data_IF_365356599332
#
_entry.id   IF_365356599332
#
_cell.length_a   1.000
_cell.length_b   1.000
_cell.length_c   1.000
_cell.angle_alpha   90.00
_cell.angle_beta   90.00
_cell.angle_gamma   90.00
#
_symmetry.space_group_name_H-M   'P 1'
#
loop_
_entity.id
_entity.type
_entity.pdbx_description
1 polymer ?
#
# COMPACT_ATOMS: atom_id res chain seq x y z
N UNK A 1 -6.02 -4.70 -17.70
CA UNK A 1 -6.85 -3.70 -17.20
C UNK A 1 -5.79 -3.78 -15.78
N UNK A 2 -4.36 -2.69 -15.46
CA UNK A 2 -4.01 -2.55 -14.37
C UNK A 2 -4.13 -2.03 -13.40
N UNK A 3 -3.50 -2.59 -12.27
CA UNK A 3 -3.63 -1.66 -11.22
C UNK A 3 -3.44 -1.46 -10.74
N UNK A 4 -3.32 -0.13 -10.67
CA UNK A 4 -2.07 1.25 -10.25
C UNK A 4 -2.51 1.62 -8.50
N UNK A 5 -1.78 1.23 -7.79
CA UNK A 5 -2.12 1.21 -6.17
C UNK A 5 -1.10 2.23 -5.64
N UNK A 6 -1.26 3.38 -5.18
CA UNK A 6 -0.72 4.51 -3.91
C UNK A 6 -0.02 3.55 -2.95
N UNK A 7 1.32 3.42 -2.93
CA UNK A 7 1.61 2.66 -1.44
C UNK A 7 2.31 4.17 -0.92
N UNK A 8 2.09 4.37 0.49
CA UNK A 8 2.74 5.80 1.10
C UNK A 8 4.05 5.51 1.51
N UNK A 9 4.71 6.78 1.65
CA UNK A 9 6.15 6.12 1.97
C UNK A 9 6.15 6.64 3.25
N UNK A 10 6.46 5.54 4.14
CA UNK A 10 6.76 5.74 5.55
C UNK A 10 8.10 6.00 5.67
N UNK A 11 8.20 7.15 6.13
CA UNK A 11 9.78 7.51 7.13
C UNK A 11 10.80 6.89 8.02
N UNK A 12 10.37 5.35 7.93
CA UNK A 12 11.48 4.72 8.26
C UNK A 12 11.26 3.31 7.83
N UNK A 13 12.04 3.24 7.30
CA UNK A 13 12.14 1.86 6.18
C UNK A 13 11.36 1.71 4.60
N UNK A 14 12.04 1.28 3.94
CA UNK A 14 11.78 1.29 2.34
C UNK A 14 10.43 0.03 1.80
N UNK A 15 9.64 0.15 2.25
CA UNK A 15 8.85 -0.90 1.82
C UNK A 15 7.63 -0.82 1.00
N UNK A 16 7.99 -1.07 -0.31
CA UNK A 16 7.11 -1.08 -1.80
C UNK A 16 5.91 -1.53 -2.12
N UNK A 17 4.76 -1.34 -2.05
CA UNK A 17 3.71 -2.00 -2.07
C UNK A 17 2.47 -2.61 -2.61
N UNK A 18 2.15 -3.69 -3.26
CA UNK A 18 0.81 -4.17 -3.85
C UNK A 18 0.66 -5.57 -3.68
N UNK A 19 -0.49 -6.44 -4.22
CA UNK A 19 -0.31 -8.03 -4.31
C UNK A 19 -1.14 -8.03 -5.56
N UNK A 20 -0.95 -9.17 -6.18
CA UNK A 20 -1.89 -9.80 -7.19
C UNK A 20 -2.56 -11.51 -7.29
N UNK A 21 -3.90 -11.30 -6.85
CA UNK A 21 -4.47 -13.05 -6.63
C UNK A 21 -5.01 -13.24 -8.43
N UNK A 22 -4.88 -13.95 -8.43
CA UNK A 22 -5.04 -14.44 -10.04
C UNK A 22 -6.43 -15.77 -9.31
N UNK A 23 -7.62 -16.04 -9.08
CA UNK A 23 -8.50 -16.66 -9.45
C UNK A 23 -9.14 -17.15 -11.13
N UNK A 24 -9.54 -17.76 -11.18
CA UNK A 24 -10.04 -18.21 -13.03
C UNK A 24 -11.52 -18.54 -12.97
N UNK A 25 -12.09 -17.71 -13.81
CA UNK A 25 -13.17 -17.35 -14.12
C UNK A 25 -14.52 -18.57 -13.50
N UNK A 26 -15.70 -18.20 -13.83
CA UNK A 26 -16.50 -17.87 -14.51
C UNK A 26 -17.92 -17.92 -14.34
N UNK A 27 -18.86 -16.45 -15.38
CA UNK A 27 -20.01 -16.24 -15.53
C UNK A 27 -20.22 -14.90 -15.54
N UNK A 28 -21.40 -14.67 -16.42
CA UNK A 28 -21.78 -13.26 -16.66
C UNK A 28 -22.41 -12.13 -15.35
N UNK A 29 -21.80 -12.28 -14.76
CA UNK A 29 -22.41 -11.10 -14.00
C UNK A 29 -21.46 -9.86 -14.22
N UNK A 30 -21.86 -8.47 -13.88
CA UNK A 30 -21.22 -7.37 -14.14
C UNK A 30 -20.18 -7.52 -12.97
N UNK A 31 -18.90 -7.69 -12.98
CA UNK A 31 -17.51 -7.89 -12.19
C UNK A 31 -17.54 -6.25 -11.28
N UNK A 32 -18.23 -6.52 -10.00
CA UNK A 32 -18.39 -5.05 -9.68
C UNK A 32 -17.10 -5.35 -8.35
N UNK A 33 -16.15 -4.66 -9.14
CA UNK A 33 -15.06 -4.16 -8.34
C UNK A 33 -15.23 -3.79 -6.97
N UNK A 34 -14.69 -3.80 -5.87
CA UNK A 34 -14.87 -2.95 -4.72
C UNK A 34 -14.26 -1.44 -4.75
N UNK A 35 -15.09 -0.65 -4.36
CA UNK A 35 -14.65 0.64 -4.91
C UNK A 35 -13.49 1.05 -3.74
N UNK A 36 -12.78 2.22 -4.01
CA UNK A 36 -12.09 2.65 -3.36
C UNK A 36 -12.28 2.79 -1.84
N UNK A 37 -11.97 2.18 -0.53
CA UNK A 37 -12.46 2.34 0.38
C UNK A 37 -11.36 2.26 2.17
N UNK A 38 -11.13 2.29 3.29
CA UNK A 38 -10.69 1.60 4.13
C UNK A 38 -10.97 0.68 4.01
N UNK A 39 -9.91 -0.98 4.32
CA UNK A 39 -10.24 -2.36 4.71
C UNK A 39 -8.79 -2.26 5.86
N UNK A 40 -9.66 -3.25 7.21
CA UNK A 40 -8.19 -3.68 7.31
C UNK A 40 -7.64 -4.91 6.86
N UNK A 41 -6.12 -4.65 7.03
CA UNK A 41 -5.34 -5.22 6.95
C UNK A 41 -4.15 -5.61 7.77
N UNK A 42 -3.44 -6.65 7.60
CA UNK A 42 -2.43 -7.13 8.47
C UNK A 42 -1.20 -5.98 7.74
N UNK A 43 -0.28 -5.57 8.59
CA UNK A 43 0.94 -4.77 7.86
C UNK A 43 2.11 -5.51 8.47
N UNK A 44 3.07 -5.06 7.99
CA UNK A 44 4.04 -5.82 8.80
C UNK A 44 5.31 -4.41 8.98
N UNK A 45 5.38 -4.28 10.60
CA UNK A 45 6.34 -3.13 10.69
C UNK A 45 8.10 -3.44 10.75
N UNK A 46 8.63 -2.49 10.50
CA UNK A 46 10.00 -2.75 10.35
C UNK A 46 10.90 -1.76 10.99
N UNK A 47 11.63 -2.04 12.14
CA UNK A 47 13.09 -1.09 12.17
C UNK A 47 14.29 -1.31 12.02
N UNK A 48 14.83 -0.21 11.43
CA UNK A 48 16.60 -0.91 11.29
C UNK A 48 17.25 -0.75 12.28
N UNK A 49 17.64 -1.96 12.68
CA UNK A 49 18.70 -2.28 13.71
C UNK A 49 18.16 -3.19 14.73
N UNK A 50 16.47 -3.75 14.10
CA UNK A 50 15.95 -4.57 14.78
C UNK A 50 15.98 -6.24 14.16
N UNK A 51 15.44 -7.06 15.15
CA UNK A 51 16.36 -8.33 14.05
C UNK A 51 15.06 -8.88 13.54
N UNK A 52 13.88 -8.28 14.67
CA UNK A 52 12.37 -8.79 13.59
C UNK A 52 11.43 -8.15 12.79
N UNK A 53 10.81 -8.25 11.50
CA UNK A 53 9.42 -6.87 11.69
C UNK A 53 8.36 -8.29 12.60
N UNK A 54 7.36 -6.95 12.81
CA UNK A 54 6.00 -7.54 13.68
C UNK A 54 4.83 -6.48 12.73
N UNK A 55 4.29 -7.67 12.65
CA UNK A 55 3.02 -7.69 12.27
C UNK A 55 1.54 -6.93 12.81
N UNK A 56 1.06 -5.83 12.65
CA UNK A 56 0.15 -5.28 13.33
C UNK A 56 -1.29 -5.39 12.39
N UNK A 57 -2.65 -5.43 12.86
CA UNK A 57 -3.71 -5.02 12.24
C UNK A 57 -3.86 -3.48 12.16
N UNK A 58 -4.37 -3.25 10.95
CA UNK A 58 -4.42 -1.80 10.52
C UNK A 58 -5.20 -1.56 9.65
N UNK A 59 -5.91 -0.51 9.50
CA UNK A 59 -6.84 0.05 8.05
C UNK A 59 -6.47 1.11 6.89
N UNK A 60 -6.10 0.32 6.07
CA UNK A 60 -5.52 0.66 4.91
C UNK A 60 -6.53 1.07 3.34
N UNK A 61 -5.72 1.87 2.27
CA UNK A 61 -6.74 2.30 1.35
C UNK A 61 -6.64 1.36 0.31
N UNK A 62 -7.80 0.41 -0.27
CA UNK A 62 -7.76 -0.10 -1.16
C UNK A 62 -9.13 -0.56 -2.12
N UNK A 63 -9.01 -1.06 -2.77
CA UNK A 63 -10.16 -1.13 -4.23
C UNK A 63 -9.84 -0.03 -5.30
N UNK A 64 -11.07 0.03 -6.04
CA UNK A 64 -10.85 0.59 -7.19
C UNK A 64 -11.30 1.76 -7.37
N UNK A 65 -11.08 2.57 -8.68
CA UNK A 65 -11.39 4.13 -9.24
C UNK A 65 -11.49 4.09 -10.16
N UNK A 66 -12.74 4.81 -10.70
CA UNK A 66 -13.26 4.70 -12.58
C UNK A 66 -12.36 5.45 -13.21
N UNK A 67 -11.60 4.63 -14.19
CA UNK A 67 -10.74 4.95 -15.40
C UNK A 67 -12.20 5.65 -16.27
N UNK A 68 -11.53 6.68 -17.06
CA UNK A 68 -11.93 6.64 -18.45
C UNK A 68 -11.16 6.62 -19.40
N UNK A 69 -10.87 5.75 -20.53
CA UNK A 69 -10.33 5.09 -21.81
C UNK A 69 -10.68 6.33 -22.49
N UNK A 70 -10.26 7.16 -23.29
CA UNK A 70 -10.46 8.03 -24.62
C UNK A 70 -10.40 7.01 -25.79
N UNK A 71 -11.96 7.45 -26.34
CA UNK A 71 -11.95 6.49 -27.66
C UNK A 71 -11.17 6.63 -28.42
N UNK A 72 -10.13 7.64 -28.82
CA UNK A 72 -9.24 8.33 -29.41
C UNK A 72 -7.59 8.39 -28.64
N UNK A 73 -6.96 7.21 -29.39
CA UNK A 73 -5.30 7.89 -28.77
C UNK A 73 -4.47 8.69 -29.11
N UNK A 74 -5.16 10.08 -28.10
CA UNK A 74 -5.12 11.49 -28.35
C UNK A 74 -3.50 11.61 -28.22
N UNK A 75 -2.84 11.31 -29.06
CA UNK A 75 -1.15 11.44 -28.47
C UNK A 75 -0.77 12.56 -27.85
N UNK A 76 -1.10 13.47 -27.25
CA UNK A 76 -0.93 14.40 -26.36
C UNK A 76 -1.47 14.88 -25.43
N UNK A 77 -2.50 13.84 -24.67
CA UNK A 77 -3.16 14.26 -23.55
C UNK A 77 -2.69 13.09 -22.68
N UNK A 78 -2.08 14.60 -21.14
CA UNK A 78 -1.94 13.87 -20.16
C UNK A 78 -3.42 13.43 -19.39
N UNK A 79 -3.51 12.30 -19.67
CA UNK A 79 -4.55 11.34 -19.06
C UNK A 79 -4.13 11.12 -17.41
N UNK A 80 -4.61 12.21 -16.41
CA UNK A 80 -3.95 11.91 -15.18
C UNK A 80 -5.48 10.60 -14.50
N UNK A 81 -4.66 9.50 -14.85
CA UNK A 81 -5.72 8.15 -13.87
C UNK A 81 -5.71 8.44 -12.46
N UNK A 82 -7.05 8.20 -11.90
CA UNK A 82 -7.12 8.06 -10.47
C UNK A 82 -6.49 6.62 -9.99
N UNK A 83 -6.06 7.28 -8.70
CA UNK A 83 -5.78 5.73 -8.08
C UNK A 83 -6.20 5.91 -6.59
N UNK A 84 -6.30 4.76 -6.14
CA UNK A 84 -7.07 4.87 -4.66
C UNK A 84 -5.99 5.23 -3.74
N UNK A 85 -6.04 6.23 -2.70
CA UNK A 85 -4.82 7.38 -2.41
C UNK A 85 -5.67 7.38 -0.74
N UNK A 86 -4.72 7.14 0.20
CA UNK A 86 -5.70 8.11 1.72
C UNK A 86 -6.07 9.21 1.46
N UNK A 87 -7.05 9.71 2.28
CA UNK A 87 -7.75 10.61 2.71
C UNK A 87 -7.47 11.22 4.18
N UNK A 88 -7.81 11.38 5.17
CA UNK A 88 -7.18 11.49 6.53
C UNK A 88 -7.14 10.03 6.94
N UNK A 89 -5.89 10.57 7.67
CA UNK A 89 -4.69 9.05 8.57
C UNK A 89 -4.51 9.78 9.80
N UNK A 90 -4.67 8.59 10.29
CA UNK A 90 -4.03 9.02 12.29
C UNK A 90 -2.75 8.28 12.00
N UNK A 91 -1.88 8.51 12.85
CA UNK A 91 -0.75 8.24 13.21
C UNK A 91 -0.99 6.92 14.55
N UNK A 92 -0.24 5.87 14.50
CA UNK A 92 -0.29 4.80 15.69
C UNK A 92 1.53 4.86 15.87
N UNK A 93 1.73 4.62 17.10
CA UNK A 93 3.14 4.18 17.61
C UNK A 93 3.31 3.06 18.11
N UNK A 94 4.26 2.07 17.17
CA UNK A 94 4.23 0.44 18.35
C UNK A 94 5.82 0.50 18.29
N UNK A 95 6.11 -0.17 19.46
CA UNK A 95 7.86 -0.65 19.91
C UNK A 95 7.91 -1.90 19.38
N UNK A 96 8.72 -2.44 18.86
CA UNK A 96 9.18 -3.23 18.29
C UNK A 96 9.85 -3.84 19.46
N UNK A 97 9.79 -5.70 19.89
CA UNK A 97 10.34 -6.14 20.96
C UNK A 97 11.82 -6.55 20.75
N UNK A 98 12.80 -6.80 21.55
CA UNK A 98 13.67 -7.24 21.42
C UNK A 98 15.13 -6.62 20.01
N UNK A 99 15.02 -5.47 20.04
CA UNK A 99 15.67 -4.63 19.45
C UNK A 99 16.76 -4.12 20.86
N UNK A 100 18.22 -4.44 20.07
CA UNK A 100 19.33 -4.43 20.55
C UNK A 100 19.31 -2.90 21.67
N UNK A 101 20.49 -2.86 22.40
CA UNK A 101 20.82 -1.42 23.66
C UNK A 101 21.01 -0.56 22.11
N UNK A 102 20.83 0.71 22.67
CA UNK A 102 21.06 1.60 21.33
C UNK A 102 20.28 2.16 20.59
N UNK A 103 19.29 1.16 20.07
CA UNK A 103 18.31 0.97 18.88
C UNK A 103 17.18 1.49 19.40
N UNK A 104 16.27 2.68 18.95
CA UNK A 104 15.10 2.88 19.15
C UNK A 104 14.01 2.13 18.14
N UNK A 105 13.10 1.44 19.29
CA UNK A 105 12.52 0.61 18.81
C UNK A 105 11.12 0.67 18.13
N UNK A 106 10.61 2.55 18.31
CA UNK A 106 9.66 3.29 18.35
C UNK A 106 9.46 2.97 16.35
N UNK A 107 8.70 2.45 15.87
CA UNK A 107 7.65 2.82 14.93
C UNK A 107 6.85 3.21 14.97
N UNK A 108 6.14 4.42 13.88
CA UNK A 108 5.26 5.09 13.73
C UNK A 108 4.75 4.44 12.23
N UNK A 109 3.52 3.98 12.03
CA UNK A 109 2.27 3.87 11.05
C UNK A 109 0.67 4.14 11.21
N UNK A 110 0.69 4.25 9.74
CA UNK A 110 -0.41 4.74 9.43
C UNK A 110 -2.12 4.05 9.54
N UNK A 111 -2.76 4.61 10.10
CA UNK A 111 -4.57 4.41 9.66
C UNK A 111 -5.11 4.87 9.27
N UNK A 112 -5.68 4.35 8.27
CA UNK A 112 -6.85 4.92 7.27
C UNK A 112 -8.08 5.30 7.95
N UNK A 113 -8.48 6.43 8.18
CA UNK A 113 -9.84 6.66 8.50
C UNK A 113 -10.90 6.98 6.94
N UNK A 114 -10.28 7.81 6.22
CA UNK A 114 -11.24 7.38 4.59
C UNK A 114 -9.79 7.68 3.52
N UNK A 115 -10.77 6.76 2.28
CA UNK A 115 -10.04 6.88 1.23
C UNK A 115 -10.74 7.34 0.03
N UNK A 116 -10.48 7.80 -1.19
CA UNK A 116 -11.03 8.63 -1.94
C UNK A 116 -9.76 8.18 -3.11
N UNK A 117 -10.38 8.56 -4.40
CA UNK A 117 -9.85 8.65 -5.69
C UNK A 117 -9.52 9.42 -6.39
N UNK A 118 -8.31 10.02 -6.51
CA UNK A 118 -7.03 11.13 -6.53
C UNK A 118 -6.05 10.52 -7.22
N UNK A 119 -5.02 11.60 -7.70
CA UNK A 119 -3.81 11.66 -8.28
C UNK A 119 -2.81 10.91 -7.25
N UNK A 120 -2.07 10.32 -7.67
CA UNK A 120 -0.58 9.85 -7.18
C UNK A 120 0.28 10.84 -6.69
N UNK A 121 0.36 11.94 -5.50
CA UNK A 121 1.38 11.99 -5.26
C UNK A 121 3.04 11.70 -5.31
N UNK A 122 3.71 11.53 -6.18
CA UNK A 122 4.98 11.15 -5.65
C UNK A 122 6.01 11.36 -5.33
N UNK A 123 5.80 12.73 -4.34
CA UNK A 123 6.21 13.36 -3.60
C UNK A 123 6.46 12.26 -2.38
N UNK A 124 4.94 12.12 -1.55
CA UNK A 124 4.58 11.18 -0.49
C UNK A 124 4.43 9.48 -0.92
N UNK A 125 4.13 9.37 -1.70
CA UNK A 125 3.79 8.01 -2.08
C UNK A 125 4.76 7.55 -3.30
N UNK A 126 4.99 5.67 -3.49
CA UNK A 126 5.57 5.24 -4.66
C UNK A 126 4.03 4.74 -5.39
N UNK A 127 4.38 5.25 -6.77
CA UNK A 127 3.52 5.18 -7.78
C UNK A 127 3.90 4.33 -8.89
N UNK A 128 3.79 2.87 -8.64
CA UNK A 128 3.72 2.18 -9.52
C UNK A 128 2.57 0.91 -9.28
N UNK A 129 2.66 -0.07 -10.81
CA UNK A 129 1.62 -0.51 -11.23
C UNK A 129 1.96 -2.18 -10.20
N UNK A 130 3.19 -2.40 -9.86
CA UNK A 130 3.26 -3.50 -9.47
C UNK A 130 4.26 -2.64 -7.87
N UNK A 131 3.97 -3.61 -6.65
CA UNK A 131 4.77 -3.10 -5.17
C UNK A 131 4.57 -4.32 -4.12
N UNK A 132 5.04 -4.35 -3.21
CA UNK A 132 4.97 -5.57 -2.36
C UNK A 132 4.02 -5.96 -1.36
N UNK A 133 3.85 -7.22 -1.48
CA UNK A 133 2.20 -6.99 -0.21
C UNK A 133 2.43 -6.30 1.34
N UNK A 134 1.63 -5.90 1.89
CA UNK A 134 1.80 -4.85 3.59
C UNK A 134 2.27 -6.13 4.03
N UNK A 135 1.93 -6.93 4.16
CA UNK A 135 2.63 -8.10 5.35
C UNK A 135 3.88 -8.38 4.86
N UNK A 136 4.79 -7.94 4.08
CA UNK A 136 6.15 -8.58 3.48
C UNK A 136 7.04 -7.67 4.61
N UNK A 137 8.43 -8.70 4.83
CA UNK A 137 9.26 -7.83 5.56
C UNK A 137 10.61 -8.74 5.07
N UNK A 138 11.26 -7.55 4.73
CA UNK A 138 12.89 -7.64 4.33
C UNK A 138 13.15 -7.94 5.09
N UNK A 139 13.64 -8.22 7.08
CA UNK A 139 14.57 -8.99 7.54
C UNK A 139 14.29 -10.50 7.41
N UNK A 140 13.27 -10.60 7.36
CA UNK A 140 13.26 -12.21 6.57
C UNK A 140 13.71 -12.46 5.31
N UNK A 141 14.22 -11.55 4.41
CA UNK A 141 15.18 -12.10 3.39
C UNK A 141 16.79 -12.51 4.20
N UNK A 142 17.20 -11.49 4.90
CA UNK A 142 18.33 -11.05 5.35
C UNK A 142 19.15 -12.28 5.96
N UNK A 143 17.74 -12.96 6.91
CA UNK A 143 18.28 -13.88 7.89
C UNK A 143 18.75 -15.30 7.17
N UNK A 144 18.42 -15.39 5.49
CA UNK A 144 18.86 -16.56 4.96
C UNK A 144 20.51 -16.35 4.06
N UNK A 145 21.24 -15.31 4.40
CA UNK A 145 22.61 -15.17 3.80
C UNK A 145 23.67 -14.85 5.01
#
# INVERSE_FOLDING_TARGET
PSMDTCASKNKAGLTKQSAAYFHHLPSSGAFQLPSCQPIKHMVSLEKRGCPRCHSVETTICSGHCPTKDPVAKVLFHKLFQHVCVYGEVYYKTFQIPDCPPGIDPTVVYPVALSCHCGRCNMNTSDCTSHSLRPDFCLNDILNYS
#
